data_IF_405856092607
#
_entry.id   IF_405856092607
#
_cell.length_a   1.000
_cell.length_b   1.000
_cell.length_c   1.000
_cell.angle_alpha   90.00
_cell.angle_beta   90.00
_cell.angle_gamma   90.00
#
_symmetry.space_group_name_H-M   'P 1'
#
loop_
_entity.id
_entity.type
_entity.pdbx_description
1 polymer ?
#
# COMPACT_ATOMS: atom_id res chain seq x y z
N UNK A 1 -15.38 -2.19 16.00
CA UNK A 1 -15.35 -1.04 14.93
C UNK A 1 -13.81 -1.03 14.62
N UNK A 2 -13.91 -1.84 12.96
CA UNK A 2 -13.17 -2.32 12.70
C UNK A 2 -11.62 -3.29 13.44
N UNK A 3 -11.74 -4.24 13.03
CA UNK A 3 -10.55 -5.02 14.06
C UNK A 3 -9.40 -5.03 13.35
N UNK A 4 -9.13 -4.20 12.11
CA UNK A 4 -7.65 -3.72 11.85
C UNK A 4 -6.97 -5.41 11.10
N UNK A 5 -7.99 -6.49 10.64
CA UNK A 5 -6.95 -7.71 10.02
C UNK A 5 -7.29 -7.77 8.57
N UNK A 6 -6.23 -8.25 7.97
CA UNK A 6 -6.34 -8.43 6.50
C UNK A 6 -6.46 -10.04 6.91
N UNK A 7 -7.03 -10.67 6.01
CA UNK A 7 -7.87 -12.10 5.81
C UNK A 7 -6.71 -12.43 4.51
N UNK A 8 -6.06 -13.75 4.52
CA UNK A 8 -6.07 -14.25 3.81
C UNK A 8 -6.57 -15.71 3.03
N UNK A 9 -7.51 -15.87 2.60
CA UNK A 9 -8.52 -16.85 2.30
C UNK A 9 -8.25 -18.01 1.40
N UNK A 10 -7.52 -18.85 1.86
CA UNK A 10 -7.41 -20.30 0.61
C UNK A 10 -8.86 -20.75 -0.06
N UNK A 11 -9.31 -20.55 -0.73
CA UNK A 11 -10.05 -21.14 -1.23
C UNK A 11 -10.17 -22.62 -2.52
N UNK A 12 -8.95 -23.07 -2.18
CA UNK A 12 -8.72 -24.22 -2.68
C UNK A 12 -9.79 -24.98 -2.60
N UNK A 13 -9.95 -25.42 -1.35
CA UNK A 13 -11.33 -25.84 -0.49
C UNK A 13 -12.42 -24.81 0.24
N UNK A 14 -13.37 -24.91 -0.30
CA UNK A 14 -14.30 -24.04 0.48
C UNK A 14 -15.37 -24.62 1.47
N UNK A 15 -15.36 -25.86 1.76
CA UNK A 15 -15.71 -26.41 2.38
C UNK A 15 -14.99 -26.77 4.09
N UNK A 16 -13.56 -26.44 3.79
CA UNK A 16 -12.99 -26.66 4.79
C UNK A 16 -11.43 -25.32 4.52
N UNK A 17 -12.07 -24.26 4.88
CA UNK A 17 -11.51 -22.89 4.43
C UNK A 17 -10.17 -22.92 5.36
N UNK A 18 -8.90 -22.45 4.85
CA UNK A 18 -7.83 -22.21 5.74
C UNK A 18 -7.99 -20.71 5.75
N UNK A 19 -8.08 -20.22 6.40
CA UNK A 19 -7.71 -18.31 7.13
C UNK A 19 -6.77 -18.06 7.60
N UNK A 20 -5.68 -17.17 7.15
CA UNK A 20 -4.64 -16.49 8.03
C UNK A 20 -5.67 -15.22 8.26
N UNK A 21 -5.42 -15.04 9.62
CA UNK A 21 -5.67 -13.58 9.78
C UNK A 21 -4.46 -12.84 10.59
N UNK A 22 -4.17 -11.82 9.95
CA UNK A 22 -3.37 -10.90 9.83
C UNK A 22 -3.63 -10.01 10.74
N UNK A 23 -3.19 -9.48 11.84
CA UNK A 23 -3.04 -8.50 12.55
C UNK A 23 -2.57 -6.90 11.64
N UNK A 24 -3.02 -5.80 11.56
CA UNK A 24 -2.27 -4.76 10.67
C UNK A 24 -2.79 -3.45 11.40
N UNK A 25 -3.20 -2.60 10.98
CA UNK A 25 -3.78 -1.71 11.72
C UNK A 25 -5.68 -1.67 11.50
N UNK A 26 -5.86 -0.39 12.67
CA UNK A 26 -7.29 -0.17 12.39
C UNK A 26 -7.60 0.53 11.40
N UNK A 27 -9.30 0.48 10.63
CA UNK A 27 -9.40 1.62 9.82
C UNK A 27 -8.63 1.62 8.14
N UNK A 28 -8.30 -0.11 7.86
CA UNK A 28 -8.46 -0.40 6.57
C UNK A 28 -9.47 -0.15 6.01
N UNK A 29 -9.23 0.54 4.50
CA UNK A 29 -9.61 0.83 3.80
C UNK A 29 -9.47 0.34 2.36
N UNK A 30 -8.85 0.88 1.40
CA UNK A 30 -8.47 0.77 -0.04
C UNK A 30 -6.95 0.19 0.02
N UNK A 31 -7.04 -0.72 -1.22
CA UNK A 31 -5.12 -0.87 -0.98
C UNK A 31 -4.75 -1.24 -2.69
N UNK A 32 -3.81 -1.79 -2.63
CA UNK A 32 -3.45 -2.74 -4.40
C UNK A 32 -2.47 -3.05 -4.43
N UNK A 33 -1.76 -4.45 -5.64
CA UNK A 33 -0.68 -4.96 -5.30
C UNK A 33 0.47 -3.76 -6.03
N UNK A 34 1.72 -4.09 -5.05
CA UNK A 34 2.68 -3.53 -5.91
C UNK A 34 2.99 -3.95 -7.26
N UNK A 35 3.90 -3.49 -8.63
CA UNK A 35 4.27 -3.95 -9.76
C UNK A 35 4.57 -5.23 -10.02
N UNK A 36 4.85 -6.01 -8.84
CA UNK A 36 4.95 -7.81 -9.03
C UNK A 36 3.85 -8.35 -8.74
N UNK A 37 2.85 -7.81 -8.12
CA UNK A 37 1.58 -8.77 -7.71
C UNK A 37 1.78 -9.51 -6.42
N UNK A 38 2.91 -9.46 -5.59
CA UNK A 38 3.69 -9.96 -4.07
C UNK A 38 2.78 -9.37 -3.07
N UNK A 39 3.25 -8.11 -3.21
CA UNK A 39 2.93 -7.52 -1.95
C UNK A 39 1.54 -6.77 -1.88
N UNK A 40 0.67 -6.69 -1.23
CA UNK A 40 -0.12 -5.89 -1.28
C UNK A 40 -0.23 -4.83 -0.26
N UNK A 41 -0.32 -3.60 -0.57
CA UNK A 41 -0.76 -2.23 0.22
C UNK A 41 -1.69 -1.25 -0.39
N UNK A 42 -2.18 -1.23 1.61
CA UNK A 42 -3.36 -0.94 1.79
C UNK A 42 -3.69 0.14 2.90
N UNK A 43 -4.34 1.20 2.78
CA UNK A 43 -4.16 2.45 3.60
C UNK A 43 -5.04 1.87 4.82
N UNK A 44 -4.61 2.35 5.89
CA UNK A 44 -5.31 2.44 7.09
C UNK A 44 -5.44 3.84 6.98
N UNK A 45 -6.56 4.12 6.56
CA UNK A 45 -6.98 5.78 6.13
C UNK A 45 -6.62 6.66 7.63
N UNK A 46 -7.57 6.24 8.29
CA UNK A 46 -8.08 7.07 10.12
C UNK A 46 -6.59 6.79 10.50
N UNK A 47 -6.07 6.44 10.30
CA UNK A 47 -3.98 6.46 10.99
C UNK A 47 -2.95 7.03 10.29
N UNK A 48 -3.57 7.38 9.13
CA UNK A 48 -2.14 8.30 8.43
C UNK A 48 -1.39 7.13 7.79
N UNK A 49 -1.80 5.83 7.81
CA UNK A 49 -0.60 4.77 7.22
C UNK A 49 -0.57 3.42 6.41
N UNK A 50 0.02 2.69 5.87
CA UNK A 50 -0.18 1.85 4.69
C UNK A 50 0.50 1.09 5.56
N UNK A 51 -0.45 -0.51 5.56
CA UNK A 51 -0.17 -1.56 5.66
C UNK A 51 0.06 -2.38 4.77
N UNK A 52 1.23 -3.13 4.96
CA UNK A 52 1.84 -4.02 3.48
C UNK A 52 2.03 -5.26 4.00
N UNK A 53 1.41 -5.99 3.18
CA UNK A 53 1.55 -7.61 2.89
C UNK A 53 2.31 -8.45 2.21
N UNK A 54 3.16 -9.11 2.81
CA UNK A 54 3.63 -10.52 1.68
C UNK A 54 2.78 -11.47 1.02
N UNK A 55 1.94 -11.54 0.06
CA UNK A 55 0.70 -12.40 -0.41
C UNK A 55 1.53 -14.10 -0.63
N UNK A 56 3.12 -14.20 -0.13
CA UNK A 56 3.74 -15.75 -0.80
C UNK A 56 4.04 -16.15 0.59
N UNK A 57 3.68 -15.18 1.45
CA UNK A 57 4.53 -15.53 2.86
C UNK A 57 3.17 -15.45 3.81
N UNK A 58 2.25 -14.90 3.81
CA UNK A 58 1.11 -14.52 4.25
C UNK A 58 1.13 -13.67 5.74
N UNK A 59 1.87 -12.85 5.45
CA UNK A 59 2.84 -11.94 6.65
C UNK A 59 2.23 -10.56 6.27
N UNK A 60 2.53 -9.87 7.56
CA UNK A 60 2.19 -8.23 7.86
C UNK A 60 3.88 -7.77 7.41
N UNK A 61 4.57 -6.95 6.53
CA UNK A 61 6.29 -7.25 6.70
C UNK A 61 6.34 -5.34 7.02
N UNK A 62 5.47 -4.42 6.64
CA UNK A 62 5.47 -3.39 7.44
C UNK A 62 4.07 -2.46 7.60
N UNK A 63 4.66 -1.70 8.32
CA UNK A 63 3.49 -0.70 9.03
C UNK A 63 4.53 0.87 8.49
N UNK A 64 4.03 1.77 7.55
CA UNK A 64 4.11 3.23 6.68
C UNK A 64 3.61 3.86 7.21
N UNK A 65 4.57 4.88 8.11
CA UNK A 65 3.51 6.41 8.23
C UNK A 65 3.70 7.23 7.00
N UNK A 66 2.46 7.49 5.99
CA UNK A 66 2.22 7.57 4.35
C UNK A 66 2.50 8.90 4.41
N UNK A 67 2.98 9.62 5.65
CA UNK A 67 3.91 11.22 5.46
C UNK A 67 2.29 11.91 4.71
N UNK A 68 1.10 12.22 4.55
CA UNK A 68 0.33 12.73 4.65
C UNK A 68 -1.14 12.51 5.42
N UNK A 69 -2.28 13.15 5.71
CA UNK A 69 -3.70 13.03 6.36
C UNK A 69 -4.11 12.18 4.78
N UNK A 70 -4.73 10.98 5.79
CA UNK A 70 -5.32 9.98 5.41
C UNK A 70 -5.12 9.84 3.81
N UNK A 71 -4.25 8.96 3.93
CA UNK A 71 -4.29 8.08 2.67
C UNK A 71 -5.68 7.39 2.08
N UNK A 72 -5.92 7.36 0.73
CA UNK A 72 -6.51 7.39 -0.40
C UNK A 72 -6.32 7.06 -1.75
N UNK A 73 -5.71 5.44 -1.50
CA UNK A 73 -4.75 5.37 -3.25
C UNK A 73 -5.64 4.67 -4.44
N UNK A 74 -6.97 4.23 -3.96
CA UNK A 74 -8.02 3.17 -4.38
C UNK A 74 -7.09 2.30 -4.62
N UNK A 75 -6.82 1.40 -6.03
CA UNK A 75 -5.32 0.37 -6.01
C UNK A 75 -4.15 1.17 -6.07
N UNK A 76 -4.07 2.44 -5.82
CA UNK A 76 -2.54 3.19 -5.93
C UNK A 76 -2.21 3.51 -7.25
N UNK A 77 -0.76 3.47 -7.75
CA UNK A 77 -0.37 3.84 -9.00
C UNK A 77 1.25 3.01 -8.84
N UNK A 78 1.93 2.04 -9.61
CA UNK A 78 3.13 1.77 -9.76
C UNK A 78 4.01 2.35 -10.59
N UNK A 79 5.42 2.77 -10.25
CA UNK A 79 6.02 3.28 -10.95
C UNK A 79 7.48 2.92 -11.20
N UNK A 80 8.56 2.50 -12.04
CA UNK A 80 9.45 3.03 -12.00
C UNK A 80 10.49 4.09 -11.68
N UNK A 81 10.56 4.67 -10.31
CA UNK A 81 11.67 5.51 -10.49
C UNK A 81 12.62 5.71 -10.46
N UNK A 82 13.33 6.85 -11.36
CA UNK A 82 14.64 6.93 -12.07
C UNK A 82 15.60 6.42 -11.05
N UNK A 83 15.15 7.25 -9.57
CA UNK A 83 16.40 7.06 -8.43
C UNK A 83 16.41 5.28 -7.14
N UNK A 84 15.12 5.52 -7.06
CA UNK A 84 14.75 5.05 -5.98
C UNK A 84 13.76 3.11 -6.40
N UNK A 85 14.05 2.92 -7.71
CA UNK A 85 13.46 1.62 -8.60
C UNK A 85 11.91 1.38 -8.31
N UNK A 86 11.37 0.61 -8.05
CA UNK A 86 9.68 0.31 -8.07
C UNK A 86 8.91 1.24 -6.73
N UNK A 87 8.39 1.53 -7.00
CA UNK A 87 7.30 2.63 -6.20
C UNK A 87 5.80 2.25 -6.36
N UNK A 88 5.43 2.75 -5.33
CA UNK A 88 3.47 2.59 -5.23
C UNK A 88 3.79 3.77 -4.83
N UNK A 89 2.34 4.25 -5.27
CA UNK A 89 1.67 5.89 -5.10
C UNK A 89 0.31 5.66 -4.13
N UNK A 90 0.26 6.58 -3.55
CA UNK A 90 -1.04 6.91 -2.91
C UNK A 90 -1.17 8.28 -2.65
N UNK A 91 -2.14 9.04 -3.02
CA UNK A 91 -2.29 10.61 -2.84
C UNK A 91 -3.43 10.73 -1.32
N UNK A 92 -3.44 11.56 -0.86
CA UNK A 92 -4.15 11.81 0.30
C UNK A 92 -5.91 12.49 0.30
N UNK A 93 -6.37 12.73 1.25
CA UNK A 93 -7.95 13.21 1.25
C UNK A 93 -7.79 14.47 1.84
N UNK A 94 -6.65 14.23 3.25
CA UNK A 94 -6.71 15.36 3.90
C UNK A 94 -6.03 16.34 3.73
N UNK A 95 -5.16 15.90 2.55
CA UNK A 95 -4.20 17.73 2.16
C UNK A 95 -3.55 16.95 0.84
N UNK A 96 -2.79 17.81 0.27
CA UNK A 96 -2.01 17.94 -0.90
C UNK A 96 -0.85 17.10 -1.53
N UNK A 97 -0.79 15.82 -0.17
CA UNK A 97 0.57 15.08 -0.41
C UNK A 97 0.06 13.60 -1.65
N UNK A 98 1.29 13.88 -2.54
CA UNK A 98 1.26 12.20 -3.24
C UNK A 98 2.79 11.95 -2.30
N UNK A 99 2.70 10.94 -2.12
CA UNK A 99 3.78 9.51 -1.49
C UNK A 99 4.23 8.91 -2.20
N UNK A 100 5.43 8.43 -2.60
CA UNK A 100 6.04 7.49 -3.48
C UNK A 100 6.45 6.29 -2.08
N UNK A 101 6.01 5.02 -1.92
CA UNK A 101 6.67 3.98 -1.29
C UNK A 101 7.15 3.20 -2.36
N UNK A 102 8.81 2.77 -1.93
CA UNK A 102 9.64 1.67 -2.17
C UNK A 102 8.82 0.22 -2.11
N UNK A 103 9.09 -0.40 -3.33
CA UNK A 103 8.49 -1.90 -2.78
C UNK A 103 9.46 -3.06 -3.81
N UNK A 104 10.47 -2.49 -3.63
CA UNK A 104 11.66 -3.37 -3.67
C UNK A 104 12.35 -4.48 -3.09
N UNK A 105 12.26 -4.73 -2.43
CA UNK A 105 13.34 -5.87 -0.89
C UNK A 105 14.28 -6.31 -1.50
N UNK A 106 14.41 -6.75 -2.77
CA UNK A 106 15.48 -7.40 -3.51
C UNK A 106 16.56 -6.72 -4.09
N UNK A 107 16.34 -6.07 -4.51
CA UNK A 107 16.97 -5.08 -5.80
C UNK A 107 16.88 -3.50 -5.33
N UNK A 108 16.21 -2.81 -4.08
CA UNK A 108 16.21 -1.56 -3.65
C UNK A 108 16.22 -1.81 -2.54
N UNK A 109 16.91 -2.98 -1.05
CA UNK A 109 16.49 -2.98 0.07
C UNK A 109 16.74 -1.84 0.80
N UNK A 110 17.39 -0.91 0.53
CA UNK A 110 17.34 0.45 1.58
C UNK A 110 16.26 1.51 1.13
N UNK A 111 15.69 0.84 -0.03
CA UNK A 111 14.22 1.64 -0.21
C UNK A 111 12.62 1.20 0.18
N UNK A 112 12.93 -0.23 0.25
CA UNK A 112 11.68 -0.91 0.33
C UNK A 112 10.73 -0.73 1.83
N UNK A 113 10.27 -0.34 1.59
CA UNK A 113 8.75 -0.32 2.47
C UNK A 113 9.08 1.41 3.42
N UNK A 114 9.72 2.42 2.46
CA UNK A 114 10.31 3.26 3.51
C UNK A 114 9.15 4.37 2.04
N UNK A 115 8.64 5.54 2.62
CA UNK A 115 8.38 6.83 1.73
C UNK A 115 9.20 7.36 1.45
N UNK A 116 9.62 7.27 -0.17
CA UNK A 116 11.41 7.35 0.11
C UNK A 116 10.78 9.28 -1.14
N UNK A 117 9.72 9.64 -1.65
CA UNK A 117 9.82 10.91 -1.65
C UNK A 117 8.44 11.13 -1.86
N UNK A 118 8.02 12.65 -1.29
CA UNK A 118 6.98 13.16 -0.86
C UNK A 118 6.71 14.18 -1.91
N UNK A 119 5.65 14.22 -2.98
CA UNK A 119 5.40 15.79 -3.83
C UNK A 119 3.97 16.34 -3.26
N UNK A 120 3.95 17.57 -4.13
CA UNK A 120 2.78 18.23 -3.55
C UNK A 120 1.55 18.07 -4.87
N UNK A 121 0.28 17.61 -4.53
CA UNK A 121 -0.53 17.53 -5.89
C UNK A 121 -1.69 19.18 -5.65
N UNK A 122 -2.45 18.89 -6.56
CA UNK A 122 -3.06 20.19 -6.51
C UNK A 122 -3.93 20.89 -5.59
N UNK A 123 -3.85 20.17 -4.62
CA UNK A 123 -4.51 20.38 -2.94
C UNK A 123 -5.41 18.93 -2.49
N UNK A 124 -6.19 19.08 -1.34
CA UNK A 124 -6.69 18.13 -0.28
C UNK A 124 -7.86 17.56 -1.55
N UNK A 125 -8.43 16.67 -1.04
CA UNK A 125 -9.52 16.32 -1.52
C UNK A 125 -9.26 14.78 -2.71
N UNK A 126 -7.91 14.38 -2.78
CA UNK A 126 -7.49 13.34 -4.01
C UNK A 126 -8.50 12.20 -3.62
N UNK A 127 -9.07 11.43 -4.63
CA UNK A 127 -9.41 9.88 -4.24
C UNK A 127 -8.71 9.10 -5.08
N UNK A 128 -7.86 9.25 -6.00
CA UNK A 128 -7.48 8.52 -6.95
C UNK A 128 -6.01 9.12 -7.65
N UNK A 129 -5.23 7.98 -7.54
CA UNK A 129 -3.83 8.53 -8.68
C UNK A 129 -3.90 6.98 -9.51
N UNK A 130 -3.55 7.52 -10.47
CA UNK A 130 -2.98 6.69 -11.78
C UNK A 130 -1.51 6.67 -12.49
N UNK A 131 -1.30 5.47 -13.40
CA UNK A 131 -0.46 5.42 -14.27
C UNK A 131 -0.24 4.58 -15.09
N UNK A 132 0.19 4.29 -15.84
CA UNK A 132 0.48 3.04 -16.81
C UNK A 132 2.24 2.40 -17.68
N UNK A 133 2.44 1.65 -17.44
CA UNK A 133 3.86 1.08 -17.47
C UNK A 133 4.14 1.38 -19.61
N UNK A 134 3.35 2.10 -20.25
CA UNK A 134 3.38 2.83 -21.27
C UNK A 134 2.63 4.33 -21.57
N UNK A 135 2.38 4.59 -20.02
CA UNK A 135 2.72 6.44 -20.49
C UNK A 135 3.74 7.15 -20.62
#
# INVERSE_FOLDING_TARGET
>A
KETGHILMVNYEDVENLKVTAIEAERFLHDGGFDSSGRYFLVAANARDRVAVVDTKEDKLVALIDSGGIKPHPGRGANLMHPEFGPVWVTSHLGDETISLIGTDPEGHPDHAWKVVQTIEGQGGGSLFVKTHPKS
#
